data_IF_582612223852
#
_entry.id   IF_582612223852
#
_cell.length_a   1.000
_cell.length_b   1.000
_cell.length_c   1.000
_cell.angle_alpha   90.00
_cell.angle_beta   90.00
_cell.angle_gamma   90.00
#
_symmetry.space_group_name_H-M   'P 1'
#
loop_
_entity.id
_entity.type
_entity.pdbx_description
1 polymer ?
#
# COMPACT_ATOMS: atom_id res chain seq x y z
N UNK A 1 -24.77 -19.48 20.74
CA UNK A 1 -24.51 -20.97 20.03
C UNK A 1 -23.56 -20.96 18.54
N UNK A 2 -22.69 -19.72 18.44
CA UNK A 2 -22.46 -20.07 16.85
C UNK A 2 -20.46 -19.86 17.16
N UNK A 3 -20.37 -20.88 17.67
CA UNK A 3 -18.74 -21.10 17.56
C UNK A 3 -17.55 -22.02 17.00
N UNK A 4 -18.50 -22.57 16.45
CA UNK A 4 -17.35 -23.82 15.32
C UNK A 4 -17.17 -24.37 14.30
N UNK A 5 -18.10 -23.07 13.49
CA UNK A 5 -17.82 -23.39 11.81
C UNK A 5 -16.98 -21.83 11.07
N UNK A 6 -16.66 -21.21 11.89
CA UNK A 6 -15.49 -20.11 11.42
C UNK A 6 -14.38 -20.44 10.88
N UNK A 7 -14.09 -21.91 11.32
CA UNK A 7 -12.37 -22.28 10.33
C UNK A 7 -12.61 -22.63 9.34
N UNK A 8 -14.00 -23.54 8.58
CA UNK A 8 -14.12 -23.86 7.71
C UNK A 8 -14.92 -23.05 6.65
N UNK A 9 -14.93 -22.08 6.46
CA UNK A 9 -15.38 -21.27 5.49
C UNK A 9 -14.33 -21.36 4.49
N UNK A 10 -14.78 -22.03 2.81
CA UNK A 10 -14.10 -21.66 1.62
C UNK A 10 -13.89 -20.49 1.48
N UNK A 11 -12.00 -20.85 0.77
CA UNK A 11 -10.89 -20.13 0.22
C UNK A 11 -12.02 -19.20 -0.51
N UNK A 12 -12.87 -19.80 -1.90
CA UNK A 12 -13.87 -19.51 -2.72
C UNK A 12 -15.03 -17.93 -1.91
N UNK A 13 -15.17 -18.37 -0.85
CA UNK A 13 -16.38 -17.74 -0.12
C UNK A 13 -15.54 -16.47 0.30
N UNK A 14 -14.55 -16.57 0.59
CA UNK A 14 -13.70 -15.26 1.54
C UNK A 14 -13.55 -14.52 0.34
N UNK A 15 -12.24 -14.77 -0.50
CA UNK A 15 -11.88 -14.08 -1.74
C UNK A 15 -12.85 -13.04 -2.81
N UNK A 16 -14.16 -14.38 -3.21
CA UNK A 16 -15.35 -13.92 -3.93
C UNK A 16 -16.25 -12.45 -3.08
N UNK A 17 -16.49 -12.63 -1.70
CA UNK A 17 -16.66 -11.61 -1.24
C UNK A 17 -16.45 -10.57 -1.44
N UNK A 18 -14.96 -10.46 -0.77
CA UNK A 18 -13.85 -9.26 -1.10
C UNK A 18 -13.96 -8.64 -2.61
N UNK A 19 -13.67 -9.62 -3.50
CA UNK A 19 -14.21 -9.58 -5.09
C UNK A 19 -15.40 -7.88 -5.15
N UNK A 20 -15.99 -9.05 -4.88
CA UNK A 20 -17.42 -8.48 -5.22
C UNK A 20 -17.72 -6.94 -4.56
N UNK A 21 -17.32 -6.82 -3.44
CA UNK A 21 -16.92 -5.77 -2.58
C UNK A 21 -16.12 -4.66 -3.02
N UNK A 22 -14.47 -4.98 -3.55
CA UNK A 22 -13.88 -4.11 -4.36
C UNK A 22 -14.36 -3.79 -5.50
N UNK A 23 -15.25 -4.81 -6.30
CA UNK A 23 -15.70 -4.28 -7.77
C UNK A 23 -16.50 -3.16 -7.63
N UNK A 24 -18.20 -3.70 -6.43
CA UNK A 24 -19.02 -2.65 -6.66
C UNK A 24 -18.91 -1.83 -5.29
N UNK A 25 -17.78 -1.70 -4.77
CA UNK A 25 -17.84 -0.33 -3.60
C UNK A 25 -18.78 -0.82 -2.70
N UNK A 26 -18.84 -1.74 -1.93
CA UNK A 26 -20.09 -2.00 -0.84
C UNK A 26 -19.23 -1.76 0.12
N UNK A 27 -20.41 -1.09 0.83
CA UNK A 27 -19.96 -1.67 2.55
C UNK A 27 -20.42 -2.92 3.07
N UNK A 28 -19.46 -3.27 4.65
CA UNK A 28 -19.71 -4.88 4.74
C UNK A 28 -20.85 -5.28 4.97
N UNK A 29 -21.66 -4.32 5.26
CA UNK A 29 -23.62 -4.44 5.81
C UNK A 29 -23.82 -4.65 4.22
N UNK A 30 -24.21 -3.60 3.21
CA UNK A 30 -24.54 -3.69 2.24
C UNK A 30 -23.90 -5.20 1.28
N UNK A 31 -22.71 -5.50 1.08
CA UNK A 31 -21.97 -6.51 0.54
C UNK A 31 -23.27 -8.03 0.93
N UNK A 32 -23.42 -7.88 2.34
CA UNK A 32 -23.87 -8.85 2.60
C UNK A 32 -25.83 -9.13 2.29
N UNK A 33 -25.80 -7.80 2.24
CA UNK A 33 -27.45 -7.80 1.87
C UNK A 33 -27.56 -8.05 0.32
N UNK A 34 -26.73 -7.70 -0.28
CA UNK A 34 -26.17 -7.21 -1.91
C UNK A 34 -26.42 -9.53 -2.27
N UNK A 35 -25.74 -9.53 -1.42
CA UNK A 35 -25.44 -11.36 -1.31
C UNK A 35 -26.16 -12.37 -0.97
N UNK A 36 -26.92 -11.81 -0.39
CA UNK A 36 -28.25 -12.61 0.12
C UNK A 36 -29.14 -12.05 -0.88
N UNK A 37 -29.84 -11.29 -1.28
CA UNK A 37 -31.23 -10.85 -2.75
C UNK A 37 -30.25 -11.77 -3.74
N UNK A 38 -29.18 -11.44 -4.16
CA UNK A 38 -28.78 -11.89 -5.56
C UNK A 38 -28.10 -13.02 -5.78
N UNK A 39 -28.62 -13.90 -6.17
CA UNK A 39 -28.26 -15.48 -6.75
C UNK A 39 -26.96 -14.92 -7.83
N UNK A 40 -26.57 -14.30 -8.68
CA UNK A 40 -25.69 -14.87 -9.58
C UNK A 40 -24.53 -14.78 -8.31
N UNK A 41 -24.48 -13.56 -7.16
CA UNK A 41 -23.29 -13.12 -6.19
C UNK A 41 -23.23 -14.42 -5.12
N UNK A 42 -24.29 -14.95 -4.86
CA UNK A 42 -24.25 -16.44 -4.28
C UNK A 42 -23.37 -17.50 -4.71
N UNK A 43 -24.19 -17.72 -6.34
CA UNK A 43 -23.05 -18.79 -6.83
C UNK A 43 -21.44 -18.55 -7.06
N UNK A 44 -21.41 -17.16 -7.51
CA UNK A 44 -19.60 -16.46 -7.42
C UNK A 44 -19.32 -16.75 -6.04
N UNK A 45 -19.45 -16.37 -4.95
CA UNK A 45 -18.76 -16.92 -3.98
C UNK A 45 -19.09 -18.58 -3.74
N UNK A 46 -19.72 -19.28 -4.25
CA UNK A 46 -19.36 -21.33 -4.59
C UNK A 46 -20.61 -21.46 -3.84
N UNK A 47 -21.80 -21.23 -3.27
CA UNK A 47 -23.08 -21.56 -2.85
C UNK A 47 -23.48 -22.46 -3.75
N UNK A 48 -23.94 -23.65 -3.38
CA UNK A 48 -24.24 -24.68 -4.33
C UNK A 48 -25.92 -24.67 -4.90
N UNK A 49 -26.55 -23.28 -4.10
CA UNK A 49 -27.70 -22.66 -4.77
C UNK A 49 -28.38 -21.87 -3.81
N UNK A 50 -29.51 -20.96 -4.39
CA UNK A 50 -29.83 -19.83 -3.78
C UNK A 50 -30.48 -20.43 -2.24
N UNK A 51 -30.26 -19.38 -1.43
CA UNK A 51 -30.26 -18.98 -0.01
C UNK A 51 -31.12 -17.94 0.12
N UNK A 52 -32.03 -17.71 0.53
CA UNK A 52 -32.43 -16.27 1.21
C UNK A 52 -32.23 -16.30 2.78
N UNK A 53 -30.89 -17.05 3.32
CA UNK A 53 -30.14 -16.36 4.79
C UNK A 53 -28.93 -15.42 4.32
N UNK A 54 -28.55 -15.17 4.93
CA UNK A 54 -27.26 -14.36 4.75
C UNK A 54 -26.24 -15.35 5.21
N UNK A 55 -25.43 -15.55 3.94
CA UNK A 55 -24.67 -16.85 3.98
C UNK A 55 -23.48 -16.66 5.46
N UNK A 56 -23.13 -15.36 5.83
CA UNK A 56 -22.02 -14.53 7.28
C UNK A 56 -22.26 -13.21 7.57
N UNK A 57 -22.30 -13.33 8.77
CA UNK A 57 -22.06 -12.01 9.14
C UNK A 57 -21.44 -10.65 8.57
N UNK A 58 -21.54 -9.89 8.92
CA UNK A 58 -20.92 -8.40 8.35
C UNK A 58 -19.31 -8.60 9.27
N UNK A 59 -19.58 -9.00 10.32
CA UNK A 59 -17.90 -8.91 10.69
C UNK A 59 -17.11 -9.93 10.37
N UNK A 60 -17.85 -10.94 9.62
CA UNK A 60 -16.86 -12.27 9.46
C UNK A 60 -15.46 -11.84 8.24
N UNK A 61 -16.12 -10.59 7.18
CA UNK A 61 -15.37 -9.98 6.21
C UNK A 61 -13.73 -9.38 6.89
N UNK A 62 -14.16 -9.27 8.59
CA UNK A 62 -13.06 -8.55 9.21
C UNK A 62 -11.90 -9.81 9.21
N UNK A 63 -12.15 -11.41 9.34
CA UNK A 63 -11.60 -12.12 9.52
C UNK A 63 -11.20 -13.04 8.11
N UNK A 64 -11.76 -12.54 7.25
CA UNK A 64 -11.54 -12.84 5.75
C UNK A 64 -10.65 -12.16 5.47
N UNK A 65 -10.25 -10.75 5.65
CA UNK A 65 -9.63 -9.51 5.32
C UNK A 65 -7.85 -9.68 6.02
N UNK A 66 -8.33 -10.56 7.32
CA UNK A 66 -6.87 -11.21 7.77
C UNK A 66 -6.58 -12.14 7.51
N UNK A 67 -7.44 -13.56 7.03
CA UNK A 67 -6.91 -14.67 7.13
C UNK A 67 -6.35 -14.98 4.98
N UNK A 68 -6.68 -14.09 4.04
CA UNK A 68 -6.26 -13.82 3.39
C UNK A 68 -4.68 -13.13 2.84
N UNK A 69 -3.68 -13.39 3.16
CA UNK A 69 -2.54 -13.12 2.89
C UNK A 69 -2.13 -12.52 1.43
N UNK A 70 -0.94 -11.61 1.25
CA UNK A 70 -0.34 -11.00 0.26
C UNK A 70 -0.09 -12.14 -0.66
N UNK A 71 0.62 -13.33 -0.23
CA UNK A 71 0.83 -14.29 -0.93
C UNK A 71 0.33 -15.34 -1.80
N UNK A 72 -0.91 -15.41 -0.81
CA UNK A 72 -2.31 -16.17 -1.67
C UNK A 72 -3.11 -15.33 -2.65
N UNK A 73 -2.92 -13.86 -2.39
CA UNK A 73 -3.59 -13.53 -3.29
C UNK A 73 -2.67 -13.32 -4.64
N UNK A 74 -1.45 -13.33 -4.58
CA UNK A 74 -0.24 -13.31 -6.07
C UNK A 74 -0.66 -14.61 -6.77
N UNK A 75 -0.74 -16.03 -5.92
CA UNK A 75 -0.75 -17.19 -6.09
C UNK A 75 -2.26 -17.58 -6.86
N UNK A 76 -3.27 -16.91 -5.98
CA UNK A 76 -4.59 -16.50 -6.98
C UNK A 76 -4.72 -16.14 -8.10
N UNK A 77 -3.97 -15.16 -8.50
CA UNK A 77 -3.90 -14.52 -9.67
C UNK A 77 -3.19 -15.30 -10.41
N UNK A 78 -1.74 -15.61 -10.20
CA UNK A 78 -1.05 -16.54 -11.40
C UNK A 78 -2.03 -17.73 -11.73
N UNK A 79 -2.87 -18.60 -10.94
CA UNK A 79 -3.37 -19.75 -10.91
C UNK A 79 -4.39 -19.43 -12.04
N UNK A 80 -5.16 -18.06 -11.62
CA UNK A 80 -6.44 -17.52 -12.64
C UNK A 80 -5.47 -17.23 -14.28
N UNK A 81 -4.51 -16.59 -14.58
CA UNK A 81 -3.57 -16.10 -15.60
C UNK A 81 -3.28 -17.39 -16.36
N UNK A 82 -2.86 -18.54 -15.67
CA UNK A 82 -2.42 -19.54 -15.71
C UNK A 82 -3.85 -20.60 -17.12
N UNK A 83 -5.19 -20.34 -16.05
CA UNK A 83 -6.33 -20.88 -16.67
C UNK A 83 -6.90 -20.27 -17.25
N UNK A 84 -6.87 -19.16 -17.95
CA UNK A 84 -7.89 -18.34 -18.54
C UNK A 84 -8.20 -18.53 -19.71
N UNK A 85 -7.44 -19.75 -20.56
CA UNK A 85 -7.58 -19.98 -21.65
C UNK A 85 -8.64 -21.48 -21.79
N UNK A 86 -8.82 -22.11 -20.83
CA UNK A 86 -9.58 -23.18 -20.24
C UNK A 86 -11.30 -22.88 -20.46
N UNK A 87 -11.69 -21.93 -20.23
CA UNK A 87 -12.94 -21.00 -21.02
C UNK A 87 -13.18 -20.69 -21.90
N UNK A 88 -12.45 -20.85 -22.68
CA UNK A 88 -12.36 -20.51 -24.10
C UNK A 88 -13.09 -21.28 -25.21
N UNK A 89 -13.52 -22.33 -24.77
CA UNK A 89 -14.46 -23.66 -25.76
C UNK A 89 -15.98 -23.34 -25.46
N UNK A 90 -16.23 -22.74 -26.81
CA UNK A 90 -17.12 -22.98 -27.59
C UNK A 90 -17.53 -21.15 -28.48
N UNK A 91 -17.48 -21.11 -29.72
CA UNK A 91 -17.68 -20.91 -30.77
C UNK A 91 -16.92 -19.63 -31.42
N UNK A 92 -15.45 -20.12 -31.65
CA UNK A 92 -14.96 -19.04 -32.74
C UNK A 92 -14.34 -19.63 -33.40
N UNK A 93 -14.41 -19.96 -34.41
CA UNK A 93 -13.51 -20.64 -35.82
C UNK A 93 -12.20 -20.42 -36.37
N UNK A 94 -10.97 -21.45 -36.52
CA UNK A 94 -10.02 -20.77 -36.58
C UNK A 94 -9.74 -19.48 -38.04
N UNK A 95 -9.70 -18.92 -37.49
CA UNK A 95 -8.77 -17.60 -38.63
C UNK A 95 -7.31 -18.42 -38.53
N UNK A 96 -7.13 -19.32 -39.84
CA UNK A 96 -5.87 -19.54 -40.57
C UNK A 96 -4.42 -18.93 -40.45
N UNK A 97 -3.64 -19.47 -39.37
CA UNK A 97 -2.59 -18.57 -39.59
C UNK A 97 -1.75 -19.27 -40.67
N UNK A 98 -0.94 -18.30 -41.63
CA UNK A 98 -0.26 -19.52 -42.35
C UNK A 98 0.97 -19.52 -41.87
N UNK A 99 1.35 -21.34 -41.86
CA UNK A 99 2.62 -22.07 -41.45
C UNK A 99 3.57 -21.34 -42.71
N UNK A 100 4.54 -20.85 -42.63
CA UNK A 100 6.13 -21.06 -43.04
C UNK A 100 6.61 -21.64 -42.57
N UNK A 101 6.96 -23.45 -42.93
CA UNK A 101 7.81 -24.07 -42.56
C UNK A 101 8.73 -23.98 -43.02
N UNK A 102 10.21 -22.99 -41.89
CA UNK A 102 11.39 -23.46 -42.43
C UNK A 102 11.92 -23.81 -41.28
N UNK A 103 12.68 -25.01 -41.09
CA UNK A 103 13.45 -25.89 -39.86
C UNK A 103 14.48 -24.54 -39.31
N UNK A 104 14.42 -24.84 -38.54
CA UNK A 104 15.65 -24.52 -37.35
C UNK A 104 14.81 -23.90 -36.29
N UNK A 105 15.11 -24.84 -35.47
CA UNK A 105 13.82 -24.45 -34.38
C UNK A 105 15.20 -23.41 -33.14
N UNK A 106 15.78 -22.24 -33.54
CA UNK A 106 16.27 -21.33 -32.09
C UNK A 106 15.56 -21.35 -31.05
N UNK A 107 15.46 -22.11 -30.20
CA UNK A 107 14.42 -22.20 -28.43
C UNK A 107 14.11 -20.63 -28.79
N UNK A 108 13.94 -19.74 -29.18
CA UNK A 108 13.03 -18.36 -28.57
C UNK A 108 13.63 -17.85 -26.64
N UNK A 109 14.61 -17.93 -26.38
CA UNK A 109 14.88 -17.67 -25.42
C UNK A 109 14.22 -16.19 -24.80
N UNK A 110 13.86 -15.36 -25.53
CA UNK A 110 13.58 -14.56 -25.76
C UNK A 110 11.76 -13.68 -25.88
N UNK A 111 10.97 -13.26 -25.14
CA UNK A 111 9.33 -13.59 -25.82
C UNK A 111 8.51 -12.64 -24.64
N UNK A 112 8.10 -11.71 -25.36
CA UNK A 112 7.31 -10.79 -24.95
C UNK A 112 7.67 -9.32 -24.49
N UNK A 113 6.80 -8.76 -23.71
CA UNK A 113 7.20 -6.88 -23.26
C UNK A 113 7.01 -7.10 -21.57
N UNK A 114 8.19 -6.76 -20.86
CA UNK A 114 7.55 -6.16 -19.49
C UNK A 114 7.46 -5.26 -19.56
N UNK A 115 6.24 -4.47 -19.02
CA UNK A 115 6.05 -2.80 -18.65
C UNK A 115 6.11 -2.92 -16.91
N UNK A 116 7.04 -1.76 -16.37
CA UNK A 116 7.23 -1.76 -15.22
C UNK A 116 6.91 -0.47 -14.57
N UNK A 117 6.38 0.04 -13.77
CA UNK A 117 6.24 1.87 -13.12
C UNK A 117 5.65 1.28 -12.03
N UNK A 118 5.97 2.30 -11.34
CA UNK A 118 5.76 2.86 -9.84
C UNK A 118 4.83 3.82 -9.17
N UNK A 119 3.36 3.33 -8.33
CA UNK A 119 2.47 4.37 -7.81
C UNK A 119 2.59 4.25 -6.28
N UNK A 120 1.84 5.30 -5.67
CA UNK A 120 1.72 5.34 -4.07
C UNK A 120 0.02 5.18 -4.08
N UNK A 121 -0.45 4.53 -3.34
CA UNK A 121 -1.88 4.20 -3.05
C UNK A 121 -1.92 5.10 -1.75
N UNK A 122 -2.41 6.19 -1.35
CA UNK A 122 -2.44 6.97 -0.39
C UNK A 122 -3.26 6.58 0.39
N UNK A 123 -2.79 6.98 1.58
CA UNK A 123 -3.87 6.64 2.99
C UNK A 123 -4.82 7.57 3.41
N UNK A 124 -5.81 7.68 4.38
CA UNK A 124 -6.71 8.51 4.54
C UNK A 124 -6.35 9.11 5.62
N UNK A 125 -4.89 9.82 5.46
CA UNK A 125 -4.54 11.09 6.99
C UNK A 125 -4.76 12.48 6.77
N UNK A 126 -4.89 12.81 7.84
CA UNK A 126 -4.44 14.63 7.68
C UNK A 126 -2.99 14.81 7.76
N UNK A 127 -2.66 15.46 6.68
CA UNK A 127 -1.36 15.98 6.08
C UNK A 127 -0.52 15.95 7.43
N UNK A 128 0.63 15.49 8.08
CA UNK A 128 0.92 15.25 9.71
C UNK A 128 2.23 16.60 9.79
N UNK A 129 1.54 17.25 10.63
CA UNK A 129 2.07 18.32 11.19
C UNK A 129 2.92 18.07 12.59
N UNK A 130 4.01 18.22 12.72
CA UNK A 130 4.17 17.70 14.09
C UNK A 130 3.48 18.31 15.47
N UNK A 131 3.12 19.55 15.86
CA UNK A 131 1.99 19.69 16.97
C UNK A 131 0.82 19.37 16.75
N UNK A 132 0.26 19.14 15.67
CA UNK A 132 -0.87 18.26 15.86
C UNK A 132 -0.79 17.03 15.80
N UNK A 133 0.43 16.60 15.66
CA UNK A 133 0.44 15.36 15.88
C UNK A 133 0.71 14.96 17.26
N UNK A 134 1.56 15.60 17.64
CA UNK A 134 1.67 16.07 19.52
C UNK A 134 0.66 15.99 19.89
N UNK A 135 -0.37 16.99 19.48
CA UNK A 135 -1.86 17.61 20.14
C UNK A 135 -2.59 15.83 20.71
N UNK A 136 -2.48 15.39 19.37
CA UNK A 136 -3.11 13.74 19.24
C UNK A 136 -2.62 13.13 19.88
N UNK A 137 -1.35 12.50 20.27
CA UNK A 137 -0.81 11.94 21.13
C UNK A 137 -1.12 12.50 22.43
N UNK A 138 -1.19 13.66 23.09
CA UNK A 138 -1.70 14.05 24.49
C UNK A 138 -3.13 13.74 24.30
N UNK A 139 -3.77 13.98 23.37
CA UNK A 139 -5.28 13.62 23.82
C UNK A 139 -5.67 12.18 24.30
N UNK A 140 -4.81 11.58 23.21
CA UNK A 140 -4.95 9.73 23.46
C UNK A 140 -4.45 9.69 24.83
N UNK A 141 -3.22 9.79 25.09
CA UNK A 141 -2.92 9.81 26.33
C UNK A 141 -3.80 10.34 27.63
N UNK A 142 -4.03 11.70 27.81
CA UNK A 142 -5.45 11.77 28.52
C UNK A 142 -6.76 10.98 28.78
N UNK A 143 -6.96 10.32 27.64
CA UNK A 143 -8.06 9.44 27.58
C UNK A 143 -7.38 7.71 27.83
N UNK A 144 -6.63 7.28 28.02
CA UNK A 144 -6.11 6.17 28.68
C UNK A 144 -5.99 6.49 29.95
N UNK A 145 -5.34 7.56 30.90
CA UNK A 145 -4.80 7.74 31.76
C UNK A 145 -6.54 7.78 32.32
N UNK A 146 -7.07 8.26 32.04
CA UNK A 146 -8.98 8.12 31.93
C UNK A 146 -9.44 7.13 32.65
N UNK A 147 -9.28 6.39 31.53
CA UNK A 147 -9.43 5.07 31.53
C UNK A 147 -8.94 4.52 32.52
N UNK A 148 -7.66 3.85 32.46
CA UNK A 148 -6.80 3.62 33.74
C UNK A 148 -7.46 3.66 35.28
N UNK A 149 -7.24 5.26 35.05
CA UNK A 149 -7.71 5.34 36.63
C UNK A 149 -9.32 5.36 37.38
N UNK A 150 -10.08 5.25 36.61
CA UNK A 150 -11.60 4.44 36.67
C UNK A 150 -11.63 3.21 36.52
N UNK A 151 -10.62 2.68 35.84
CA UNK A 151 -10.73 0.58 35.53
C UNK A 151 -10.55 0.49 37.26
N UNK A 152 -9.46 1.07 38.23
CA UNK A 152 -8.75 1.04 39.10
C UNK A 152 -9.06 1.54 40.89
N UNK A 153 -10.03 2.18 40.35
CA UNK A 153 -10.24 3.33 41.44
C UNK A 153 -9.58 4.33 41.90
N UNK A 154 -8.74 4.54 40.92
CA UNK A 154 -6.86 5.85 41.46
C UNK A 154 -7.83 7.23 40.92
N UNK A 155 -7.10 8.01 42.17
CA UNK A 155 -7.30 9.50 41.61
C UNK A 155 -6.93 9.93 40.33
N UNK A 156 -7.74 10.77 39.78
CA UNK A 156 -7.24 11.13 38.63
C UNK A 156 -5.84 12.33 38.55
N UNK A 157 -4.85 12.25 38.28
CA UNK A 157 -3.74 13.35 38.32
C UNK A 157 -4.47 14.67 37.51
N UNK A 158 -3.08 15.64 37.75
CA UNK A 158 -3.38 16.86 37.10
C UNK A 158 -2.77 17.10 35.56
N UNK A 159 -3.82 16.93 34.53
CA UNK A 159 -3.34 16.94 33.39
C UNK A 159 -3.13 18.80 32.44
N UNK A 160 -4.09 19.78 32.81
CA UNK A 160 -3.91 20.67 32.30
C UNK A 160 -4.76 20.85 31.29
N UNK A 161 -5.77 19.70 31.09
CA UNK A 161 -6.34 19.22 29.29
C UNK A 161 -6.95 20.95 28.79
N UNK A 162 -7.93 21.92 29.70
CA UNK A 162 -8.27 22.96 29.14
C UNK A 162 -7.14 23.63 28.93
N UNK A 163 -6.36 23.87 29.61
CA UNK A 163 -5.06 24.67 29.09
C UNK A 163 -4.38 24.62 27.96
N UNK A 164 -4.01 23.23 27.89
CA UNK A 164 -3.10 22.65 26.69
C UNK A 164 -3.81 22.63 25.60
N UNK A 165 -5.23 22.49 25.32
CA UNK A 165 -5.90 22.59 24.08
C UNK A 165 -6.21 24.27 23.75
N UNK A 166 -5.85 25.25 24.98
CA UNK A 166 -6.20 26.71 24.59
C UNK A 166 -4.94 27.11 24.06
N UNK A 167 -4.23 26.61 24.15
CA UNK A 167 -2.67 26.74 23.54
C UNK A 167 -2.44 26.24 22.54
N UNK A 168 -2.72 25.11 22.39
CA UNK A 168 -2.84 24.13 20.70
C UNK A 168 -3.72 25.31 20.04
N UNK A 169 -5.14 25.19 20.08
CA UNK A 169 -5.76 25.97 19.38
C UNK A 169 -5.48 27.78 18.93
N UNK A 170 -4.71 28.02 20.04
CA UNK A 170 -4.22 29.50 19.69
C UNK A 170 -3.46 29.45 18.73
N UNK A 171 -2.14 28.68 18.52
CA UNK A 171 -1.03 28.43 17.78
C UNK A 171 -1.80 28.24 16.19
N UNK A 172 -2.86 26.75 16.45
CA UNK A 172 -2.98 27.14 14.83
C UNK A 172 -4.26 27.35 14.19
N UNK A 173 -5.14 28.60 14.94
CA UNK A 173 -5.72 29.63 14.75
C UNK A 173 -4.49 30.97 13.99
N UNK A 174 -3.17 30.78 14.16
CA UNK A 174 -2.26 31.70 13.96
C UNK A 174 -2.02 31.52 12.51
N UNK A 175 -2.31 33.11 11.72
CA UNK A 175 -1.83 33.17 10.63
C UNK A 175 -0.42 32.52 10.34
N UNK A 176 0.62 33.42 11.18
CA UNK A 176 1.86 33.51 11.08
C UNK A 176 2.42 32.55 11.79
N UNK A 177 3.32 31.09 11.46
CA UNK A 177 4.24 30.18 12.27
C UNK A 177 5.45 31.13 12.25
N UNK A 178 6.05 31.49 13.01
CA UNK A 178 7.68 31.79 13.22
C UNK A 178 8.09 30.76 13.64
N UNK A 179 9.32 30.14 13.05
CA UNK A 179 10.23 29.51 14.12
C UNK A 179 10.47 29.32 15.14
N UNK A 180 10.00 30.59 16.18
CA UNK A 180 10.51 30.80 17.80
C UNK A 180 8.72 30.39 18.13
N UNK A 181 7.86 30.74 17.47
CA UNK A 181 6.53 30.34 17.88
C UNK A 181 6.24 28.86 17.61
N UNK A 182 6.78 27.95 16.53
CA UNK A 182 6.80 26.59 16.26
C UNK A 182 7.46 26.10 17.00
N UNK A 183 8.69 26.54 17.88
CA UNK A 183 9.51 25.62 18.25
C UNK A 183 9.10 25.84 19.76
N UNK A 184 8.47 27.48 20.00
CA UNK A 184 7.69 27.13 21.61
C UNK A 184 6.35 26.54 21.86
N UNK A 185 5.58 25.95 20.72
CA UNK A 185 4.09 25.14 20.85
C UNK A 185 4.84 23.80 20.78
N UNK A 186 6.21 23.10 19.76
CA UNK A 186 6.77 21.90 20.13
C UNK A 186 6.74 21.81 21.52
N UNK A 187 8.04 22.57 22.41
CA UNK A 187 8.28 22.78 23.86
C UNK A 187 7.19 21.99 24.51
N UNK A 188 5.70 22.87 24.05
CA UNK A 188 4.74 22.70 25.36
C UNK A 188 4.01 21.30 25.37
N UNK A 189 3.60 20.86 23.95
CA UNK A 189 2.89 19.85 23.62
C UNK A 189 4.14 18.77 24.08
N UNK A 190 5.59 18.35 23.77
CA UNK A 190 6.55 17.77 24.11
C UNK A 190 6.07 17.68 25.97
N UNK A 191 6.53 18.50 26.70
CA UNK A 191 6.10 18.72 28.10
C UNK A 191 5.07 18.13 28.20
N UNK A 192 3.72 18.17 27.66
CA UNK A 192 2.46 17.55 28.45
C UNK A 192 2.72 16.10 28.31
N UNK A 193 3.20 15.25 26.62
CA UNK A 193 2.82 14.38 26.61
C UNK A 193 4.08 13.22 27.72
N UNK A 194 5.29 13.70 27.99
CA UNK A 194 6.02 13.62 29.09
C UNK A 194 5.63 13.53 29.83
N UNK A 195 5.27 14.79 30.32
CA UNK A 195 3.86 14.43 32.39
C UNK A 195 3.45 13.39 32.07
N UNK A 196 2.64 12.93 31.05
CA UNK A 196 1.16 12.42 30.97
C UNK A 196 2.12 10.85 31.03
N UNK A 197 3.31 10.57 29.84
CA UNK A 197 3.79 9.54 30.14
C UNK A 197 3.98 8.89 31.32
N UNK A 198 5.11 9.99 32.03
CA UNK A 198 5.40 9.61 33.63
C UNK A 198 4.30 9.59 34.35
N UNK A 199 2.84 9.42 34.59
CA UNK A 199 1.76 9.00 35.11
C UNK A 199 1.56 7.62 34.89
N UNK A 200 1.56 7.54 33.81
CA UNK A 200 1.36 5.74 33.42
C UNK A 200 2.28 4.77 33.80
N UNK A 201 3.41 5.46 34.02
CA UNK A 201 5.35 4.90 33.96
C UNK A 201 5.12 4.59 36.07
N UNK A 202 4.49 5.56 35.91
CA UNK A 202 4.51 5.36 38.08
C UNK A 202 3.27 4.41 38.20
N UNK A 203 1.64 4.26 37.32
CA UNK A 203 1.03 3.45 37.78
C UNK A 203 1.45 2.14 37.38
N UNK A 204 2.31 2.40 36.46
CA UNK A 204 3.18 0.40 35.95
C UNK A 204 3.78 0.10 37.40
N UNK A 205 4.40 0.94 37.77
CA UNK A 205 5.25 0.89 38.74
C UNK A 205 4.55 0.30 39.88
N UNK A 206 4.14 1.07 40.27
CA UNK A 206 2.91 0.38 41.43
C UNK A 206 2.44 -0.69 41.25
N UNK A 207 2.11 -1.62 40.67
CA UNK A 207 1.61 -2.79 39.61
C UNK A 207 0.40 -2.72 39.26
N UNK A 208 0.01 -2.36 38.92
CA UNK A 208 -1.05 -1.47 38.16
C UNK A 208 -0.66 -2.28 36.39
N UNK A 209 -2.04 -3.14 36.31
CA UNK A 209 -1.31 -4.00 34.13
C UNK A 209 -2.04 -2.94 33.13
N UNK A 210 -1.85 -2.77 32.09
CA UNK A 210 -2.42 -1.58 31.19
C UNK A 210 -3.16 -2.90 30.27
N UNK A 211 -4.57 -2.57 29.82
CA UNK A 211 -4.78 -3.52 28.77
C UNK A 211 -4.04 -3.77 27.41
N UNK A 212 -4.61 -4.76 26.93
CA UNK A 212 -3.68 -5.21 25.69
C UNK A 212 -4.11 -3.94 24.48
N UNK A 213 -5.09 -3.49 24.51
CA UNK A 213 -5.26 -2.99 23.19
C UNK A 213 -4.50 -1.68 23.68
N UNK A 214 -4.69 -1.31 25.12
CA UNK A 214 -3.83 0.27 25.09
C UNK A 214 -2.48 -0.21 25.46
N UNK A 215 -1.54 -1.24 25.51
CA UNK A 215 -0.23 -1.85 25.17
C UNK A 215 0.17 -1.18 23.79
N UNK A 216 -0.45 -1.24 23.02
CA UNK A 216 0.10 -1.21 21.59
C UNK A 216 -0.08 0.25 21.13
N UNK A 217 -0.60 0.95 21.84
CA UNK A 217 -1.27 2.13 21.55
C UNK A 217 0.15 3.00 22.34
N UNK A 218 -0.21 2.95 23.57
CA UNK A 218 1.10 3.10 24.62
C UNK A 218 2.92 3.03 23.94
N UNK A 219 3.02 1.89 23.25
CA UNK A 219 4.12 1.93 22.89
C UNK A 219 4.47 2.54 21.53
N UNK A 220 3.69 2.73 21.30
CA UNK A 220 3.46 3.26 19.50
C UNK A 220 3.50 5.09 20.17
N UNK A 221 2.89 5.63 21.33
CA UNK A 221 3.11 6.71 21.87
C UNK A 221 4.42 7.12 22.66
N UNK A 222 5.14 6.22 23.06
CA UNK A 222 6.83 6.49 23.33
C UNK A 222 7.34 6.30 22.33
N UNK A 223 7.62 5.64 21.43
CA UNK A 223 8.17 5.88 20.03
C UNK A 223 7.91 7.30 18.95
N UNK A 224 6.96 7.81 19.16
CA UNK A 224 6.61 8.78 18.83
C UNK A 224 7.26 10.09 19.51
N UNK A 225 7.09 10.19 20.68
CA UNK A 225 7.81 10.91 21.72
C UNK A 225 9.26 10.95 21.40
N UNK A 226 9.63 9.73 21.59
CA UNK A 226 11.14 9.52 21.23
C UNK A 226 11.77 10.50 20.44
N UNK A 227 10.96 10.00 19.21
CA UNK A 227 11.52 10.83 17.78
C UNK A 227 11.13 12.45 17.78
N UNK A 228 9.79 12.76 18.26
CA UNK A 228 9.39 14.19 18.24
C UNK A 228 10.81 14.81 18.72
N UNK A 229 11.14 14.38 20.39
CA UNK A 229 11.87 14.70 20.97
C UNK A 229 13.05 14.87 20.68
N UNK A 230 14.14 13.64 20.10
CA UNK A 230 15.33 13.89 18.94
C UNK A 230 15.06 14.64 18.23
N UNK A 231 14.09 15.26 17.13
CA UNK A 231 14.15 16.37 16.31
C UNK A 231 13.95 17.72 16.84
N UNK A 232 13.37 17.45 17.99
CA UNK A 232 13.22 19.37 18.57
C UNK A 232 14.84 19.24 19.24
N UNK A 233 15.36 18.59 19.73
CA UNK A 233 16.49 18.52 20.49
C UNK A 233 17.77 18.77 19.61
N UNK A 234 17.56 18.21 18.39
CA UNK A 234 19.00 18.04 17.66
C UNK A 234 18.75 19.27 16.79
N UNK A 235 17.33 19.96 16.43
CA UNK A 235 16.89 20.64 15.36
C UNK A 235 16.81 20.05 14.11
N UNK A 236 16.20 19.16 13.54
CA UNK A 236 16.38 18.22 12.56
C UNK A 236 14.68 18.01 12.26
N UNK A 237 14.49 17.77 10.93
CA UNK A 237 12.99 17.77 10.54
C UNK A 237 12.53 16.56 10.03
N UNK A 238 14.11 15.46 10.09
CA UNK A 238 13.99 13.84 9.71
C UNK A 238 14.33 13.04 10.18
N UNK A 239 13.70 11.82 10.79
CA UNK A 239 14.43 10.84 11.33
C UNK A 239 13.73 9.83 10.82
N UNK A 240 14.23 8.41 10.82
CA UNK A 240 14.51 7.41 10.30
C UNK A 240 13.47 6.50 10.76
N UNK A 241 12.45 5.44 9.96
CA UNK A 241 10.77 5.30 10.39
C UNK A 241 10.18 6.28 10.97
N UNK A 242 10.16 7.49 10.82
CA UNK A 242 9.20 8.70 11.09
C UNK A 242 7.65 8.16 11.26
N UNK A 243 7.11 8.39 12.40
CA UNK A 243 5.94 8.23 12.48
C UNK A 243 5.30 9.31 12.47
N UNK A 244 4.16 9.39 11.24
CA UNK A 244 3.30 10.02 11.21
C UNK A 244 1.91 10.34 11.23
N UNK A 245 1.45 9.01 11.65
CA UNK A 245 -0.14 9.21 11.92
C UNK A 245 -0.19 7.94 13.73
N UNK A 246 -0.98 8.50 14.34
CA UNK A 246 -0.94 7.30 15.69
C UNK A 246 -1.85 6.49 15.25
N UNK A 247 -2.58 6.64 14.58
CA UNK A 247 -3.81 5.17 13.70
C UNK A 247 -3.39 4.54 12.83
N UNK A 248 -2.26 4.43 12.14
CA UNK A 248 -1.53 3.96 11.28
C UNK A 248 0.37 4.21 11.28
N UNK A 249 0.81 3.59 12.61
CA UNK A 249 1.98 3.70 12.78
C UNK A 249 3.29 3.08 11.79
N UNK A 250 2.39 2.35 10.93
CA UNK A 250 3.52 2.14 9.84
C UNK A 250 3.53 2.83 8.94
N UNK A 251 2.85 4.08 8.36
CA UNK A 251 2.61 4.85 7.11
C UNK A 251 4.09 6.06 7.38
N UNK A 252 4.76 6.44 6.49
CA UNK A 252 6.34 6.79 6.27
C UNK A 252 5.89 7.80 5.04
N UNK A 253 6.36 8.82 5.25
CA UNK A 253 6.51 9.86 4.30
C UNK A 253 7.33 9.33 3.22
N UNK A 254 6.94 9.25 1.70
CA UNK A 254 7.51 9.16 0.13
C UNK A 254 7.25 10.22 0.03
N UNK A 255 8.72 10.55 -0.66
CA UNK A 255 9.19 11.57 -1.21
C UNK A 255 8.64 11.21 -2.89
N UNK A 256 8.07 11.98 -3.59
CA UNK A 256 7.78 11.66 -4.99
C UNK A 256 8.13 13.27 -5.67
N UNK A 257 9.19 13.88 -5.10
CA UNK A 257 9.59 15.10 -6.25
C UNK A 257 8.33 15.80 -6.84
N UNK A 258 7.38 15.60 -6.85
CA UNK A 258 6.39 16.00 -7.93
C UNK A 258 6.23 17.31 -7.05
N UNK A 259 6.21 18.88 -8.04
CA UNK A 259 6.06 19.87 -7.79
C UNK A 259 4.81 20.43 -6.51
N UNK A 260 3.77 19.39 -6.73
CA UNK A 260 2.28 20.07 -6.47
C UNK A 260 2.02 19.36 -5.00
N UNK A 261 2.88 17.95 -5.10
CA UNK A 261 2.59 17.08 -3.59
C UNK A 261 4.11 16.19 -3.50
N UNK A 262 5.13 17.13 -3.06
CA UNK A 262 6.15 16.51 -2.87
C UNK A 262 6.20 15.00 -2.17
N UNK A 263 5.57 14.75 -0.85
CA UNK A 263 5.69 13.96 0.10
C UNK A 263 4.34 13.35 -0.33
N UNK A 264 3.97 12.16 -0.36
CA UNK A 264 2.74 11.48 -0.06
C UNK A 264 2.80 10.59 1.01
N UNK A 265 1.39 9.85 1.59
CA UNK A 265 1.67 9.06 2.72
C UNK A 265 0.33 8.13 1.85
N UNK A 266 1.35 6.53 2.38
CA UNK A 266 0.68 5.54 1.61
C UNK A 266 1.05 4.40 1.56
N UNK A 267 0.75 3.43 0.87
CA UNK A 267 1.44 2.01 0.40
C UNK A 267 1.80 2.60 -1.25
N UNK A 268 3.60 2.68 -0.92
CA UNK A 268 4.22 2.35 -2.38
C UNK A 268 4.02 1.25 -3.26
N UNK A 269 4.10 0.54 -4.68
CA UNK A 269 4.12 -0.42 -4.76
C UNK A 269 4.31 -0.61 -6.60
N UNK A 270 5.36 -1.22 -6.81
CA UNK A 270 5.59 -1.52 -8.28
C UNK A 270 4.60 -2.38 -9.07
N UNK A 271 3.81 -2.27 -9.90
CA UNK A 271 3.58 -2.60 -10.66
C UNK A 271 3.63 -3.13 -12.34
N UNK A 272 3.81 -4.63 -12.45
CA UNK A 272 4.23 -5.47 -13.85
C UNK A 272 3.25 -5.04 -14.80
N UNK A 273 3.28 -5.23 -16.11
CA UNK A 273 2.23 -5.05 -16.93
C UNK A 273 2.68 -6.13 -17.98
N UNK A 274 2.49 -7.79 -18.44
CA UNK A 274 2.81 -8.56 -19.42
C UNK A 274 2.60 -8.00 -20.89
N UNK A 275 2.34 -8.58 -21.86
CA UNK A 275 2.14 -8.34 -23.21
C UNK A 275 0.93 -8.24 -23.52
N UNK A 276 0.33 -8.80 -22.70
CA UNK A 276 -1.50 -8.91 -22.75
C UNK A 276 -2.32 -7.86 -21.93
N UNK A 277 -1.27 -7.15 -21.44
CA UNK A 277 -1.86 -6.27 -20.36
C UNK A 277 -2.17 -6.97 -18.38
N UNK A 278 -2.20 -7.99 -18.66
CA UNK A 278 -2.40 -8.77 -17.23
C UNK A 278 -1.04 -7.68 -16.14
N UNK A 279 -1.51 -7.08 -14.95
CA UNK A 279 -1.04 -6.62 -13.59
C UNK A 279 -0.60 -7.72 -12.42
N UNK A 280 0.43 -7.71 -12.60
CA UNK A 280 1.09 -8.28 -11.18
C UNK A 280 1.80 -7.13 -10.25
N UNK A 281 1.87 -7.04 -9.34
CA UNK A 281 2.26 -6.49 -8.06
C UNK A 281 3.82 -7.07 -8.05
N UNK A 282 4.73 -6.41 -7.96
CA UNK A 282 5.85 -6.69 -8.07
C UNK A 282 6.43 -6.36 -6.54
N UNK A 283 6.39 -5.29 -5.98
CA UNK A 283 6.67 -4.97 -4.92
C UNK A 283 5.52 -3.92 -4.03
N UNK A 284 5.40 -4.37 -2.87
CA UNK A 284 4.48 -3.10 -1.63
C UNK A 284 5.31 -3.22 -0.83
N UNK A 285 5.48 -1.41 -0.26
CA UNK A 285 5.62 -0.80 1.29
C UNK A 285 4.92 -0.10 1.55
N UNK A 286 4.81 0.18 2.62
CA UNK A 286 4.56 1.56 3.45
C UNK A 286 5.65 2.50 3.62
N UNK A 287 7.30 2.07 3.08
CA UNK A 287 8.38 2.69 3.58
C UNK A 287 8.84 3.33 2.55
N UNK A 288 9.48 4.18 2.26
CA UNK A 288 10.00 4.85 1.38
C UNK A 288 10.76 3.69 0.34
N UNK A 289 11.56 3.25 -0.88
CA UNK A 289 12.30 2.68 -1.63
C UNK A 289 12.77 3.01 -2.83
N UNK A 290 13.73 2.70 -2.86
CA UNK A 290 14.10 3.14 -4.53
C UNK A 290 13.68 1.98 -5.68
N UNK A 291 12.60 2.88 -6.50
CA UNK A 291 11.96 2.28 -7.35
C UNK A 291 13.13 1.15 -8.51
N UNK A 292 14.29 1.64 -8.56
CA UNK A 292 14.87 1.09 -9.92
C UNK A 292 15.66 -0.36 -9.28
N UNK A 293 16.00 -0.81 -7.77
CA UNK A 293 15.78 -2.25 -7.28
C UNK A 293 14.99 -3.26 -7.76
N UNK A 294 13.92 -2.74 -7.82
CA UNK A 294 12.67 -3.33 -8.17
C UNK A 294 12.95 -4.72 -9.46
N UNK A 295 13.54 -4.03 -11.00
CA UNK A 295 13.72 -4.28 -12.22
C UNK A 295 14.32 -5.25 -12.31
N UNK A 296 15.49 -5.88 -11.94
CA UNK A 296 16.06 -7.21 -11.66
C UNK A 296 15.11 -8.39 -11.48
N UNK A 297 14.88 -8.30 -10.38
CA UNK A 297 13.65 -8.96 -9.34
C UNK A 297 12.27 -9.14 -10.32
N UNK A 298 11.93 -8.31 -10.89
CA UNK A 298 11.15 -8.23 -11.42
C UNK A 298 11.19 -9.02 -13.02
N UNK A 299 12.37 -9.13 -13.43
CA UNK A 299 12.21 -9.64 -14.55
C UNK A 299 12.68 -11.02 -14.54
N UNK A 300 13.37 -11.39 -13.67
CA UNK A 300 13.65 -12.73 -12.70
C UNK A 300 11.90 -13.34 -12.81
N UNK A 301 11.28 -12.61 -11.78
CA UNK A 301 10.13 -13.07 -11.85
C UNK A 301 9.43 -13.62 -12.91
N UNK A 302 9.19 -12.60 -13.78
CA UNK A 302 8.94 -12.52 -15.45
C UNK A 302 9.50 -14.41 -16.03
N UNK A 303 10.72 -14.31 -15.75
CA UNK A 303 11.43 -15.64 -16.70
C UNK A 303 10.50 -16.61 -15.34
N UNK A 304 11.03 -16.85 -14.25
CA UNK A 304 10.26 -17.69 -13.55
C UNK A 304 8.67 -18.29 -13.68
N UNK A 305 8.17 -17.69 -14.42
CA UNK A 305 6.61 -17.54 -14.35
C UNK A 305 6.41 -18.05 -15.94
N UNK A 306 7.45 -17.57 -17.04
CA UNK A 306 6.82 -17.81 -18.61
C UNK A 306 8.24 -18.34 -18.82
N UNK A 307 8.97 -18.84 -18.19
CA UNK A 307 10.37 -20.48 -18.76
C UNK A 307 11.32 -19.02 -19.53
N UNK A 308 10.68 -17.78 -20.46
CA UNK A 308 11.68 -16.93 -20.63
C UNK A 308 12.27 -15.59 -20.62
N UNK A 309 13.05 -15.04 -21.17
CA UNK A 309 13.15 -13.36 -20.65
C UNK A 309 12.62 -12.72 -21.52
N UNK A 310 12.22 -11.43 -20.61
CA UNK A 310 11.48 -10.68 -21.62
C UNK A 310 12.48 -10.08 -23.21
N UNK A 311 11.89 -9.85 -24.32
CA UNK A 311 12.31 -9.25 -25.30
C UNK A 311 12.84 -7.53 -25.24
N UNK A 312 11.61 -7.21 -24.17
CA UNK A 312 11.85 -5.68 -24.24
C UNK A 312 11.19 -5.40 -22.86
N UNK A 313 11.84 -4.71 -22.30
CA UNK A 313 11.41 -3.98 -20.53
C UNK A 313 11.27 -2.42 -21.05
N UNK A 314 9.90 -1.89 -20.85
CA UNK A 314 9.65 -0.53 -20.81
C UNK A 314 9.66 0.01 -19.52
N UNK A 315 10.05 0.64 -18.94
CA UNK A 315 10.18 1.77 -17.90
C UNK A 315 10.51 2.84 -17.84
N UNK A 316 10.18 3.68 -16.66
CA UNK A 316 10.55 4.95 -16.26
C UNK A 316 12.11 5.27 -16.31
N UNK A 317 12.50 6.93 -16.41
CA UNK A 317 13.39 6.72 -16.50
C UNK A 317 14.40 6.41 -15.19
N UNK A 318 13.91 6.34 -14.05
CA UNK A 318 14.68 5.81 -12.82
C UNK A 318 14.56 4.66 -12.38
N UNK A 319 14.44 4.03 -13.41
CA UNK A 319 14.59 2.42 -13.02
C UNK A 319 16.16 2.29 -14.13
N UNK A 320 16.66 3.10 -15.50
CA UNK A 320 17.58 3.32 -16.10
C UNK A 320 18.78 2.98 -15.64
N UNK A 321 19.22 2.40 -14.54
CA UNK A 321 20.18 2.89 -13.62
C UNK A 321 21.72 2.21 -14.73
N UNK A 322 23.17 2.15 -14.42
CA UNK A 322 23.71 1.89 -14.79
C UNK A 322 24.18 0.27 -14.38
N UNK A 323 24.00 -0.52 -13.56
CA UNK A 323 23.50 -1.86 -12.94
C UNK A 323 22.34 -2.48 -13.65
N UNK A 324 20.87 -1.97 -13.98
CA UNK A 324 20.08 -2.03 -14.22
C UNK A 324 19.92 -2.27 -16.19
N UNK A 325 20.80 -1.72 -16.60
CA UNK A 325 21.47 -1.57 -17.99
C UNK A 325 22.39 -2.72 -18.47
N UNK A 326 23.46 -2.48 -17.50
CA UNK A 326 24.39 -4.06 -17.84
C UNK A 326 23.51 -5.05 -17.73
N UNK A 327 22.61 -5.43 -16.87
CA UNK A 327 22.19 -6.67 -16.10
C UNK A 327 21.42 -6.93 -17.57
N UNK A 328 20.28 -6.27 -18.02
CA UNK A 328 19.59 -6.53 -19.41
C UNK A 328 20.70 -6.60 -20.58
N UNK A 329 21.51 -5.48 -20.54
CA UNK A 329 22.52 -6.13 -21.73
C UNK A 329 23.47 -7.57 -21.83
N UNK A 330 23.58 -8.03 -21.05
CA UNK A 330 24.11 -9.10 -20.32
C UNK A 330 23.17 -10.53 -20.80
N UNK A 331 22.08 -10.29 -20.22
CA UNK A 331 20.77 -11.06 -20.88
C UNK A 331 20.22 -11.01 -22.20
N UNK A 332 20.91 -9.82 -23.10
CA UNK A 332 20.03 -9.54 -24.31
C UNK A 332 18.73 -8.97 -24.22
N UNK A 333 18.33 -8.28 -22.90
CA UNK A 333 16.72 -7.69 -22.55
C UNK A 333 17.05 -6.35 -23.44
N UNK A 334 16.14 -5.77 -24.21
CA UNK A 334 15.72 -4.07 -24.62
C UNK A 334 15.53 -3.48 -23.42
N UNK A 335 15.79 -2.71 -23.06
CA UNK A 335 15.60 -1.67 -21.94
C UNK A 335 14.93 -0.73 -22.77
N UNK A 336 13.82 0.32 -22.60
CA UNK A 336 13.40 1.27 -23.61
C UNK A 336 14.03 2.52 -22.68
N UNK A 337 13.99 3.74 -24.00
CA UNK A 337 14.80 4.13 -23.90
C UNK A 337 16.21 5.42 -24.18
N UNK A 338 16.62 6.12 -24.10
CA UNK A 338 17.86 6.44 -24.64
C UNK A 338 19.44 5.77 -24.27
N UNK A 339 20.28 5.92 -25.21
CA UNK A 339 21.42 5.00 -24.38
C UNK A 339 22.17 5.92 -23.62
N UNK A 340 23.24 5.33 -23.04
CA UNK A 340 23.83 6.08 -21.70
C UNK A 340 24.97 7.08 -22.42
N UNK A 341 25.16 8.29 -22.20
CA UNK A 341 26.83 9.24 -23.15
C UNK A 341 25.79 10.33 -23.53
N UNK A 342 26.37 10.98 -24.27
CA UNK A 342 26.38 12.02 -25.14
C UNK A 342 26.30 11.36 -26.78
N UNK A 343 25.22 11.40 -27.28
CA UNK A 343 24.59 10.72 -28.49
C UNK A 343 26.15 10.98 -29.51
N UNK A 344 26.59 9.87 -30.23
CA UNK A 344 27.01 10.19 -31.46
C UNK A 344 26.95 10.79 -32.39
N UNK A 345 27.85 11.59 -33.26
CA UNK A 345 26.99 12.58 -34.22
C UNK A 345 26.30 11.96 -35.48
N UNK A 346 26.45 10.48 -35.54
CA UNK A 346 26.14 9.47 -36.58
C UNK A 346 25.03 8.52 -35.82
N UNK A 347 24.48 8.65 -34.84
CA UNK A 347 23.44 7.98 -34.06
C UNK A 347 21.98 7.97 -34.65
N UNK A 348 21.65 7.35 -35.14
CA UNK A 348 20.09 7.35 -35.71
C UNK A 348 19.22 6.85 -34.68
N UNK A 349 18.95 7.68 -34.12
CA UNK A 349 17.20 7.18 -32.99
C UNK A 349 16.67 6.48 -33.38
N UNK A 350 16.11 5.99 -33.26
CA UNK A 350 14.57 5.18 -34.21
C UNK A 350 13.65 5.98 -33.47
N UNK A 351 13.48 6.96 -33.70
CA UNK A 351 12.37 7.95 -33.34
C UNK A 351 10.97 6.93 -33.28
N UNK A 352 10.77 6.12 -34.18
CA UNK A 352 9.14 5.09 -34.22
C UNK A 352 9.44 4.36 -32.96
N UNK A 353 10.28 3.65 -33.38
CA UNK A 353 10.21 2.82 -32.15
C UNK A 353 10.30 3.50 -30.76
N UNK A 354 10.88 4.53 -30.29
CA UNK A 354 10.86 5.44 -29.46
C UNK A 354 9.20 5.42 -28.33
N UNK A 355 8.75 5.85 -29.68
CA UNK A 355 7.08 6.79 -30.00
C UNK A 355 6.26 5.50 -29.66
N UNK A 356 6.17 4.32 -30.20
CA UNK A 356 6.17 3.26 -30.07
C UNK A 356 6.05 2.48 -27.92
N UNK A 357 7.55 2.83 -28.05
CA UNK A 357 7.40 2.14 -26.54
C UNK A 357 7.16 3.33 -25.56
N UNK A 358 7.00 4.55 -25.88
CA UNK A 358 6.17 5.63 -24.80
C UNK A 358 4.56 5.47 -24.80
N UNK A 359 4.01 4.69 -26.59
CA UNK A 359 2.95 4.70 -26.38
C UNK A 359 2.15 3.36 -25.62
N UNK A 360 3.20 2.39 -25.37
CA UNK A 360 3.28 0.89 -25.21
C UNK A 360 2.80 0.99 -23.25
N UNK A 361 4.10 2.22 -22.77
CA UNK A 361 4.04 2.46 -21.55
C UNK A 361 2.27 3.13 -20.56
N UNK A 362 2.07 3.65 -21.55
CA UNK A 362 0.85 4.31 -20.93
C UNK A 362 -0.21 3.31 -20.37
N UNK A 363 -0.22 2.21 -20.74
CA UNK A 363 -1.41 1.28 -20.43
C UNK A 363 -0.89 0.67 -18.87
N UNK A 364 0.32 1.05 -18.03
CA UNK A 364 0.74 1.05 -16.85
C UNK A 364 0.19 1.67 -16.07
N UNK A 365 0.12 3.44 -16.59
CA UNK A 365 -0.44 4.34 -16.26
C UNK A 365 -2.45 4.40 -16.52
N UNK A 366 -2.70 3.82 -17.03
CA UNK A 366 -4.01 3.56 -17.32
C UNK A 366 -4.89 2.33 -16.20
N UNK A 367 -3.73 1.22 -16.38
CA UNK A 367 -4.28 0.49 -14.99
C UNK A 367 -3.74 0.97 -13.28
N UNK A 368 -3.03 2.09 -13.36
CA UNK A 368 -2.87 2.47 -12.05
C UNK A 368 -3.92 3.48 -11.92
N UNK A 369 -4.45 4.03 -12.88
CA UNK A 369 -6.20 4.97 -13.01
C UNK A 369 -7.32 4.20 -12.68
N UNK A 370 -7.57 3.52 -13.46
CA UNK A 370 -8.40 2.16 -13.05
C UNK A 370 -8.30 1.89 -11.47
N UNK A 371 -6.95 1.47 -11.33
CA UNK A 371 -6.87 0.68 -9.84
C UNK A 371 -7.68 1.86 -8.49
N UNK A 372 -6.87 3.18 -8.82
CA UNK A 372 -7.96 4.18 -7.87
C UNK A 372 -9.09 4.58 -8.16
N UNK A 373 -9.48 4.37 -9.55
CA UNK A 373 -10.49 4.81 -9.68
C UNK A 373 -12.07 3.77 -9.21
N UNK A 374 -11.55 2.31 -9.44
CA UNK A 374 -12.82 1.05 -9.81
C UNK A 374 -12.52 0.73 -8.25
N UNK A 375 -10.90 0.31 -8.44
CA UNK A 375 -10.75 -0.68 -7.34
C UNK A 375 -9.87 -0.34 -6.05
N UNK A 376 -10.55 0.88 -5.40
CA UNK A 376 -10.43 1.15 -4.42
C UNK A 376 -8.99 1.98 -3.87
N UNK A 377 -8.46 1.73 -4.69
CA UNK A 377 -6.98 2.16 -4.45
C UNK A 377 -6.55 3.92 -4.17
N UNK A 378 -7.72 5.05 -4.80
CA UNK A 378 -7.48 5.91 -4.27
C UNK A 378 -7.32 6.46 -2.90
N UNK A 379 -7.43 5.82 -1.81
CA UNK A 379 -7.61 5.88 -0.08
C UNK A 379 -7.37 4.62 0.42
N UNK A 380 -6.58 4.49 1.06
CA UNK A 380 -6.23 3.28 1.86
C UNK A 380 -6.07 3.24 3.44
#
# INVERSE_FOLDING_TARGET
>A
RFSCSFLQMPLRMALGALIIQTKFQYSDRELVEQITENPYLQYFIGLPGFREEAPFDASTLVLFRKRISAEMLMEVNEYLLAHKDDDKDDHTPPSGGKTNDDGTAKEDTHKGTLTLDATCAPANIRYPQDISLLNETREKLENMIYRFCKCYGLKLPRRYRKRARKEYLAFAKSRKHTAKKIRSALRRQLGCVKRDLGYLEQFMSEGYAMTGKDIGLYLTIIRLYEQQQYMYDNRVHSVEHRIVSISQPWLRPIVRGKVKAPVEFGAKFDLSLDSEGYGRIEKISFEAYNESTCLIEAIERFRERTGYYPERVLADQIYRTRENRSYCKEHGIRLSGPKLGRPSATAKVDKKQEYQDNTDRIEVERTFSLSKRCYGMSCI
#
